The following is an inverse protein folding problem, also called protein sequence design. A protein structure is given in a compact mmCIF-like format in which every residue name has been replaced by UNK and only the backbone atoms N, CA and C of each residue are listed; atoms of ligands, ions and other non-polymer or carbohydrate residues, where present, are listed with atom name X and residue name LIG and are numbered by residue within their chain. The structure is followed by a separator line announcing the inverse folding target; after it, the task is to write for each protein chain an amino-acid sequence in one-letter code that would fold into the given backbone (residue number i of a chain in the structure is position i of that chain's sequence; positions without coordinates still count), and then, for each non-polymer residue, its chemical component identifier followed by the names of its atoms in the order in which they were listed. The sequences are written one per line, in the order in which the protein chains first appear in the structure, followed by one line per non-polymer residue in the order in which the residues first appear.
data_IF_410069215537
#
_entry.id   IF_410069215537
#
_cell.length_a   1.000
_cell.length_b   1.000
_cell.length_c   1.000
_cell.angle_alpha   90.00
_cell.angle_beta   90.00
_cell.angle_gamma   90.00
#
_symmetry.space_group_name_H-M   'P 1'
#
loop_
_entity.id
_entity.type
_entity.pdbx_description
1 polymer ?
#
# COMPACT_ATOMS: atom_id res chain seq x y z
N UNK A 1 -70.78 4.58 45.75
CA UNK A 1 -69.22 5.51 45.79
C UNK A 1 -68.28 4.15 45.42
N UNK A 2 -67.59 3.86 44.24
CA UNK A 2 -66.93 3.04 43.59
C UNK A 2 -65.55 2.50 44.44
N UNK A 3 -65.38 1.87 45.15
CA UNK A 3 -63.89 1.82 45.28
C UNK A 3 -62.86 0.70 44.13
N UNK A 4 -62.59 1.04 43.64
CA UNK A 4 -61.88 0.17 42.87
C UNK A 4 -60.46 0.28 42.53
N UNK A 5 -59.57 -1.03 43.14
CA UNK A 5 -58.60 -1.59 42.33
C UNK A 5 -56.84 -0.77 43.10
N UNK A 6 -56.73 -1.39 44.25
CA UNK A 6 -55.61 -1.51 44.76
C UNK A 6 -55.16 -3.20 44.17
N UNK A 7 -54.25 -2.82 43.40
CA UNK A 7 -53.86 -4.64 42.73
C UNK A 7 -53.21 -4.50 41.67
N UNK A 8 -52.01 -3.63 41.61
CA UNK A 8 -50.72 -3.63 40.79
C UNK A 8 -49.64 -3.24 40.88
N UNK A 9 -48.90 -3.21 42.24
CA UNK A 9 -47.96 -2.54 42.37
C UNK A 9 -46.80 -3.45 42.74
N UNK A 10 -46.73 -4.74 42.07
CA UNK A 10 -45.86 -5.43 42.15
C UNK A 10 -45.03 -5.94 41.07
N UNK A 11 -45.56 -5.51 39.69
CA UNK A 11 -45.22 -5.99 38.36
C UNK A 11 -44.14 -4.62 37.79
N UNK A 12 -44.12 -3.81 38.58
CA UNK A 12 -43.87 -2.59 38.03
C UNK A 12 -42.01 -2.69 38.15
N UNK A 13 -41.63 -3.22 39.25
CA UNK A 13 -40.25 -3.14 39.27
C UNK A 13 -39.31 -4.24 38.43
N UNK A 14 -39.52 -5.31 38.09
CA UNK A 14 -39.23 -5.94 37.19
C UNK A 14 -39.06 -5.36 35.75
N UNK A 15 -39.88 -4.94 35.13
CA UNK A 15 -40.19 -4.42 33.96
C UNK A 15 -39.73 -3.05 33.76
N UNK A 16 -39.42 -2.28 34.68
CA UNK A 16 -38.28 -1.12 34.50
C UNK A 16 -36.89 -1.59 34.55
N UNK A 17 -36.36 -2.66 34.73
CA UNK A 17 -34.98 -3.37 35.15
C UNK A 17 -35.42 -3.98 33.41
N UNK A 18 -35.70 -4.70 33.02
CA UNK A 18 -35.65 -5.52 31.60
C UNK A 18 -35.60 -4.29 30.77
N UNK A 19 -35.92 -2.74 30.69
CA UNK A 19 -36.00 -2.20 29.63
C UNK A 19 -34.37 -1.09 29.95
N UNK A 20 -34.26 -0.96 31.09
CA UNK A 20 -32.84 -0.36 31.58
C UNK A 20 -31.21 -0.93 30.93
N UNK A 21 -32.07 -2.25 31.13
CA UNK A 21 -30.66 -3.68 30.37
C UNK A 21 -31.01 -3.72 28.82
N UNK A 22 -32.45 -3.44 28.58
CA UNK A 22 -31.95 -3.61 26.72
C UNK A 22 -31.47 -2.47 26.52
N UNK A 23 -31.75 -1.21 27.00
CA UNK A 23 -31.06 0.47 26.33
C UNK A 23 -29.72 0.70 26.67
N UNK A 24 -29.52 -0.32 28.04
CA UNK A 24 -27.61 -0.36 28.11
C UNK A 24 -26.74 -1.40 27.18
N UNK A 25 -27.83 -2.67 26.47
CA UNK A 25 -27.28 -3.40 26.03
C UNK A 25 -27.31 -2.68 24.34
N UNK A 26 -28.25 -1.98 23.97
CA UNK A 26 -28.40 -1.16 22.91
C UNK A 26 -27.51 -0.07 22.75
N UNK A 27 -27.07 0.39 23.66
CA UNK A 27 -25.77 1.57 23.90
C UNK A 27 -24.73 0.90 23.69
N UNK A 28 -24.38 -0.55 24.38
CA UNK A 28 -23.00 -0.71 24.29
C UNK A 28 -23.10 -1.33 22.86
N UNK A 29 -23.92 -2.28 22.08
CA UNK A 29 -23.57 -2.26 20.69
C UNK A 29 -23.32 -1.56 20.40
N UNK A 30 -23.84 -0.31 19.97
CA UNK A 30 -23.68 1.02 19.00
C UNK A 30 -22.21 1.44 19.36
N UNK A 31 -22.07 1.76 20.57
CA UNK A 31 -20.88 2.46 20.84
C UNK A 31 -19.31 1.07 20.56
N UNK A 32 -19.71 -0.10 20.05
CA UNK A 32 -18.57 -1.01 19.97
C UNK A 32 -18.23 -1.11 18.17
N UNK A 33 -19.77 -1.24 17.42
CA UNK A 33 -19.66 -0.90 16.42
C UNK A 33 -18.92 0.62 15.58
N UNK A 34 -19.61 1.13 15.94
CA UNK A 34 -18.94 2.72 15.86
C UNK A 34 -17.09 2.26 16.28
N UNK A 35 -16.48 1.89 17.52
CA UNK A 35 -15.24 1.40 17.53
C UNK A 35 -14.44 1.33 16.46
N UNK A 36 -15.31 -0.22 15.85
CA UNK A 36 -15.22 -1.25 14.72
C UNK A 36 -14.75 -0.62 13.50
N UNK A 37 -15.98 0.60 13.44
CA UNK A 37 -16.06 1.31 12.25
C UNK A 37 -15.14 1.84 11.76
N UNK A 38 -14.23 2.74 12.77
CA UNK A 38 -13.28 3.73 13.83
C UNK A 38 -12.23 2.82 13.04
N UNK A 39 -11.90 1.38 13.91
CA UNK A 39 -10.90 1.27 13.73
C UNK A 39 -10.28 0.33 12.06
N UNK A 40 -12.02 -0.10 11.26
CA UNK A 40 -11.46 -0.32 10.16
C UNK A 40 -10.94 0.74 8.80
N UNK A 41 -11.65 2.00 9.23
CA UNK A 41 -11.22 3.14 8.77
C UNK A 41 -9.78 3.51 8.62
N UNK A 42 -9.51 3.81 9.93
CA UNK A 42 -7.74 3.39 10.18
C UNK A 42 -6.94 2.78 9.55
N UNK A 43 -7.55 1.09 9.78
CA UNK A 43 -6.56 0.30 8.58
C UNK A 43 -6.83 0.51 6.69
N UNK A 44 -7.85 0.97 6.67
CA UNK A 44 -8.18 1.49 4.65
C UNK A 44 -7.31 2.65 4.79
N UNK A 45 -7.43 3.36 5.62
CA UNK A 45 -6.59 4.85 4.91
C UNK A 45 -4.83 4.56 5.36
N UNK A 46 -4.29 3.82 6.27
CA UNK A 46 -2.53 2.84 6.43
C UNK A 46 -2.69 2.04 4.72
N UNK A 47 -3.48 1.28 4.89
CA UNK A 47 -3.40 0.74 3.19
C UNK A 47 -3.57 1.53 2.23
N UNK A 48 -4.24 2.65 1.70
CA UNK A 48 -3.86 3.06 0.93
C UNK A 48 -2.59 4.30 0.31
N UNK A 49 -2.24 4.50 2.00
CA UNK A 49 -1.21 5.64 2.13
C UNK A 49 0.03 5.03 1.42
N UNK A 50 0.13 3.91 2.06
CA UNK A 50 1.14 2.46 1.82
C UNK A 50 1.07 2.12 -0.08
N UNK A 51 0.11 2.53 -0.03
CA UNK A 51 -0.51 1.85 -1.57
C UNK A 51 0.38 3.26 -2.21
N UNK A 52 0.08 4.36 -2.26
CA UNK A 52 0.00 5.82 -2.91
C UNK A 52 1.94 6.16 -2.68
N UNK A 53 2.43 5.56 -1.81
CA UNK A 53 3.99 5.83 -1.39
C UNK A 53 4.86 4.76 -1.94
N UNK A 54 4.19 3.63 -2.51
CA UNK A 54 4.70 2.66 -3.07
C UNK A 54 4.85 2.60 -4.84
N UNK A 55 3.41 3.58 -5.29
CA UNK A 55 3.39 3.90 -6.59
C UNK A 55 4.24 5.33 -7.03
N UNK A 56 4.33 6.20 -5.89
CA UNK A 56 5.46 7.36 -6.14
C UNK A 56 6.79 6.71 -5.78
N UNK A 57 7.49 6.11 -4.75
CA UNK A 57 8.33 5.22 -5.65
C UNK A 57 8.51 4.64 -6.02
N UNK A 58 7.49 3.79 -6.91
CA UNK A 58 7.96 3.58 -7.98
C UNK A 58 8.45 4.31 -9.04
N UNK A 59 7.44 5.44 -9.55
CA UNK A 59 7.95 6.93 -10.15
C UNK A 59 8.67 7.53 -10.09
N UNK A 60 9.55 7.55 -8.92
CA UNK A 60 11.02 7.91 -8.51
C UNK A 60 11.87 7.24 -9.01
N UNK A 61 12.11 5.82 -9.02
CA UNK A 61 13.20 4.88 -9.23
C UNK A 61 13.09 4.77 -10.66
N UNK A 62 12.02 4.52 -11.50
CA UNK A 62 11.37 4.91 -12.84
C UNK A 62 12.45 6.19 -13.50
N UNK A 63 12.07 7.33 -12.72
CA UNK A 63 12.56 8.26 -13.46
C UNK A 63 14.26 8.58 -13.47
N UNK A 64 14.52 7.78 -12.24
CA UNK A 64 16.44 7.54 -12.03
C UNK A 64 16.98 6.68 -12.73
N UNK A 65 15.72 5.42 -13.06
CA UNK A 65 16.51 4.35 -14.44
C UNK A 65 16.65 5.39 -15.49
N UNK A 66 15.25 6.34 -15.92
CA UNK A 66 15.98 7.12 -17.43
C UNK A 66 16.58 7.69 -17.55
N UNK A 67 16.77 8.59 -16.53
CA UNK A 67 17.89 9.43 -16.36
C UNK A 67 19.48 9.44 -15.83
N UNK A 68 19.91 9.83 -14.78
CA UNK A 68 21.12 9.17 -14.83
C UNK A 68 21.98 7.82 -14.65
N UNK A 69 20.37 7.12 -14.59
CA UNK A 69 21.04 5.09 -14.52
C UNK A 69 20.22 4.59 -15.69
N UNK A 70 20.51 5.40 -16.78
CA UNK A 70 20.11 4.85 -18.20
C UNK A 70 20.75 3.53 -18.17
N UNK A 71 21.83 3.44 -18.25
CA UNK A 71 23.31 2.61 -18.68
C UNK A 71 22.67 0.73 -18.07
N UNK A 72 21.81 1.22 -16.77
CA UNK A 72 21.22 -0.19 -16.32
C UNK A 72 19.86 -0.65 -16.61
N UNK A 73 19.33 0.22 -17.63
CA UNK A 73 18.00 0.16 -17.61
C UNK A 73 17.62 -1.38 -18.65
N UNK A 74 18.63 -1.79 -19.20
CA UNK A 74 18.68 -3.02 -20.23
C UNK A 74 19.26 -4.13 -18.94
N UNK A 75 19.79 -3.89 -18.00
CA UNK A 75 20.68 -4.83 -17.30
C UNK A 75 19.61 -5.09 -16.14
N UNK A 76 19.50 -6.45 -15.42
CA UNK A 76 18.93 -6.45 -14.02
C UNK A 76 19.66 -6.38 -13.03
N UNK A 77 18.77 -5.82 -11.78
CA UNK A 77 19.38 -5.52 -10.56
C UNK A 77 20.59 -6.43 -9.86
N UNK A 78 20.31 -7.72 -10.02
CA UNK A 78 21.32 -8.74 -9.68
C UNK A 78 22.47 -8.58 -10.44
N UNK A 79 22.81 -7.75 -11.78
CA UNK A 79 23.89 -7.90 -12.32
C UNK A 79 24.47 -6.46 -12.55
N UNK A 80 23.92 -5.22 -11.85
CA UNK A 80 24.52 -4.19 -11.12
C UNK A 80 25.65 -4.22 -11.14
N UNK A 81 27.00 -3.38 -12.11
CA UNK A 81 27.77 -2.81 -11.39
C UNK A 81 28.02 -2.07 -10.26
N UNK A 82 28.66 -2.60 -9.11
CA UNK A 82 28.93 -1.36 -7.81
C UNK A 82 29.08 0.09 -8.37
N UNK A 83 30.03 0.63 -9.24
CA UNK A 83 30.44 1.67 -9.60
C UNK A 83 28.94 2.24 -10.61
N UNK A 84 27.87 1.03 -10.54
CA UNK A 84 26.95 2.19 -10.73
C UNK A 84 27.02 2.59 -13.02
N UNK A 85 26.66 3.64 -13.52
CA UNK A 85 26.95 4.26 -14.87
C UNK A 85 28.16 4.75 -15.10
N UNK A 86 28.74 4.87 -14.05
CA UNK A 86 30.10 5.25 -14.49
C UNK A 86 31.19 6.16 -13.27
N UNK A 87 32.12 6.74 -13.36
CA UNK A 87 32.91 7.02 -12.53
C UNK A 87 32.22 8.03 -11.29
N UNK A 88 31.50 7.58 -9.98
CA UNK A 88 31.43 8.48 -9.12
C UNK A 88 29.54 8.28 -9.04
N UNK A 89 29.44 7.79 -10.12
CA UNK A 89 27.75 6.69 -9.83
C UNK A 89 27.32 5.87 -8.62
N UNK A 90 26.79 6.81 -7.58
CA UNK A 90 26.85 5.89 -6.15
C UNK A 90 25.10 5.70 -6.79
N UNK A 91 24.97 3.88 -6.70
CA UNK A 91 23.36 3.34 -6.81
C UNK A 91 22.97 3.49 -5.32
N UNK A 92 23.21 3.82 -4.24
CA UNK A 92 22.61 3.85 -3.02
C UNK A 92 20.95 4.90 -3.20
N UNK A 93 20.96 6.17 -3.58
CA UNK A 93 19.75 6.69 -3.98
C UNK A 93 18.60 6.07 -4.88
N UNK A 94 18.90 4.80 -5.89
CA UNK A 94 18.45 4.08 -6.90
C UNK A 94 17.92 2.49 -5.45
N UNK A 95 19.03 2.29 -5.36
CA UNK A 95 18.36 0.94 -4.34
C UNK A 95 17.51 1.59 -3.10
N UNK A 96 17.44 2.53 -2.63
CA UNK A 96 16.83 3.22 -1.50
C UNK A 96 16.76 4.66 -1.15
N UNK A 97 15.53 5.18 -0.82
CA UNK A 97 15.62 6.36 -0.90
C UNK A 97 14.01 6.76 0.02
N UNK A 98 13.95 7.96 0.05
CA UNK A 98 12.61 8.42 0.45
C UNK A 98 11.49 9.24 -0.43
N UNK A 99 10.28 8.71 0.00
CA UNK A 99 9.25 9.24 -0.39
C UNK A 99 8.10 9.41 0.65
N UNK A 100 7.89 10.96 0.54
CA UNK A 100 7.28 12.01 1.57
C UNK A 100 8.14 11.02 3.07
N UNK A 101 7.12 10.57 4.08
CA UNK A 101 7.37 10.10 5.01
C UNK A 101 8.44 8.64 5.31
N UNK A 102 8.47 7.91 4.23
CA UNK A 102 8.00 6.69 4.04
C UNK A 102 9.60 6.37 3.11
N UNK A 103 10.70 5.21 3.92
CA UNK A 103 11.48 4.76 2.79
C UNK A 103 11.37 4.14 2.24
N UNK A 104 11.67 3.44 0.86
CA UNK A 104 11.62 2.63 -0.19
C UNK A 104 13.34 1.81 -0.90
N UNK A 105 12.99 0.61 -0.59
CA UNK A 105 13.75 -0.46 -0.63
C UNK A 105 13.54 -1.10 -2.24
N UNK A 106 14.39 -1.10 -3.44
CA UNK A 106 14.78 -1.58 -4.24
C UNK A 106 14.84 -2.93 -4.33
N UNK A 107 13.84 -3.71 -4.20
CA UNK A 107 14.12 -5.29 -4.05
C UNK A 107 14.59 -6.20 -5.46
N UNK A 108 14.03 -5.59 -6.60
CA UNK A 108 14.43 -6.39 -7.89
C UNK A 108 14.16 -5.49 -9.14
N UNK A 109 14.98 -5.39 -10.11
CA UNK A 109 14.29 -4.91 -11.79
C UNK A 109 14.93 -6.02 -11.86
N UNK A 110 13.81 -6.23 -13.39
CA UNK A 110 14.12 -6.89 -14.28
C UNK A 110 13.98 -6.26 -15.63
N UNK A 111 14.52 -5.60 -16.65
CA UNK A 111 14.20 -5.35 -18.07
C UNK A 111 13.21 -6.16 -18.95
N UNK A 112 13.11 -5.56 -19.66
CA UNK A 112 12.06 -5.81 -20.66
C UNK A 112 13.09 -7.14 -21.48
N UNK A 113 12.76 -7.80 -21.98
CA UNK A 113 13.26 -8.56 -23.29
C UNK A 113 13.37 -7.52 -24.65
N UNK A 114 14.89 -7.24 -24.28
CA UNK A 114 15.06 -6.25 -25.75
C UNK A 114 14.88 -7.35 -26.96
N UNK A 115 14.98 -5.97 -28.42
CA UNK A 115 14.58 -6.56 -29.48
C UNK A 115 15.06 -7.80 -30.04
N UNK A 116 16.03 -8.30 -29.98
CA UNK A 116 16.74 -9.38 -30.33
C UNK A 116 15.56 -11.03 -29.11
N UNK A 117 14.80 -10.87 -28.71
CA UNK A 117 14.13 -11.77 -28.11
C UNK A 117 12.99 -12.07 -28.80
N UNK A 118 12.82 -13.35 -29.29
CA UNK A 118 11.27 -13.98 -30.07
C UNK A 118 10.37 -12.48 -30.08
N UNK A 119 9.09 -12.96 -30.93
CA UNK A 119 8.30 -11.63 -30.89
C UNK A 119 7.30 -11.77 -29.07
N UNK A 120 7.56 -11.05 -28.18
CA UNK A 120 7.21 -11.35 -26.98
C UNK A 120 6.23 -10.06 -27.21
N UNK A 121 5.25 -10.28 -27.32
CA UNK A 121 4.15 -9.51 -26.90
C UNK A 121 4.22 -8.38 -25.41
N UNK A 122 5.52 -8.45 -24.82
CA UNK A 122 5.00 -8.10 -23.20
C UNK A 122 6.63 -6.88 -23.38
N UNK A 123 6.14 -6.31 -23.51
CA UNK A 123 7.85 -4.94 -23.38
C UNK A 123 7.49 -4.37 -22.01
N UNK A 124 7.09 -5.13 -20.93
CA UNK A 124 7.03 -4.49 -19.31
C UNK A 124 8.38 -4.56 -18.98
N UNK A 125 8.89 -4.11 -18.81
CA UNK A 125 10.01 -4.15 -17.52
C UNK A 125 8.89 -4.69 -16.01
N UNK A 126 9.40 -5.12 -14.88
CA UNK A 126 9.41 -5.36 -13.85
C UNK A 126 10.36 -4.59 -12.69
N UNK A 127 9.44 -4.62 -11.80
CA UNK A 127 9.89 -3.61 -10.82
C UNK A 127 9.47 -3.38 -9.58
N UNK A 128 10.41 -4.45 -8.59
CA UNK A 128 10.00 -4.87 -7.17
C UNK A 128 9.96 -3.93 -6.15
N UNK A 129 9.17 -3.10 -5.03
CA UNK A 129 9.85 -2.22 -3.99
C UNK A 129 9.29 -2.85 -3.03
N UNK A 130 9.76 -2.62 -2.05
CA UNK A 130 9.70 -2.80 -0.33
C UNK A 130 9.33 -1.19 0.09
N UNK A 131 8.56 -1.06 0.98
CA UNK A 131 8.76 0.37 2.02
C UNK A 131 9.22 -0.34 3.46
N UNK A 132 10.14 0.52 3.75
CA UNK A 132 10.40 0.69 5.29
C UNK A 132 10.01 1.68 5.81
N UNK A 133 9.81 1.39 6.84
CA UNK A 133 9.37 2.57 8.04
C UNK A 133 9.69 1.84 9.73
N UNK A 134 9.57 3.04 10.34
CA UNK A 134 9.93 2.44 11.92
C UNK A 134 8.58 2.12 12.23
N UNK A 135 7.49 2.29 11.76
CA UNK A 135 6.57 2.04 12.48
C UNK A 135 5.53 0.49 11.92
N UNK A 136 5.73 0.01 13.36
CA UNK A 136 5.03 -2.00 12.55
C UNK A 136 5.21 -2.66 11.52
N UNK A 137 6.00 -3.70 11.68
CA UNK A 137 6.09 -5.32 11.10
C UNK A 137 5.53 -5.46 10.10
N UNK A 138 4.74 -4.77 9.21
CA UNK A 138 4.34 -5.22 7.94
C UNK A 138 5.05 -4.72 6.78
N UNK A 139 5.77 -5.09 6.29
CA UNK A 139 6.82 -4.67 5.24
C UNK A 139 5.78 -4.60 3.61
N UNK A 140 5.16 -3.44 3.20
CA UNK A 140 4.38 -3.54 2.35
C UNK A 140 5.39 -3.41 0.80
N UNK A 141 4.90 -4.41 0.05
CA UNK A 141 5.93 -4.62 -1.02
C UNK A 141 4.82 -4.32 -2.10
N UNK A 142 5.08 -4.54 -3.48
CA UNK A 142 4.38 -4.15 -4.78
C UNK A 142 5.51 -4.52 -5.79
N UNK A 143 4.78 -4.95 -6.93
CA UNK A 143 5.42 -5.23 -8.38
C UNK A 143 4.38 -4.17 -9.25
N UNK A 144 5.54 -3.73 -9.60
CA UNK A 144 5.34 -2.52 -11.22
C UNK A 144 5.83 -3.05 -11.88
N UNK A 145 5.09 -2.99 -13.23
CA UNK A 145 5.39 -3.27 -14.72
C UNK A 145 5.18 -1.96 -15.30
N UNK A 146 6.91 -1.71 -15.84
CA UNK A 146 7.20 -0.35 -16.59
C UNK A 146 6.94 -0.90 -18.04
N UNK A 147 6.16 0.01 -18.45
CA UNK A 147 6.04 0.64 -20.32
C UNK A 147 7.40 0.90 -21.29
N UNK A 148 8.02 0.50 -21.30
CA UNK A 148 9.11 1.74 -22.61
C UNK A 148 8.28 1.43 -23.60
N UNK A 149 8.84 2.48 -24.43
CA UNK A 149 8.79 2.74 -25.55
C UNK A 149 9.31 1.97 -26.56
N UNK A 150 8.53 1.57 -27.81
CA UNK A 150 9.46 0.11 -28.49
C UNK A 150 10.58 1.44 -29.15
N UNK A 151 10.26 1.93 -29.70
CA UNK A 151 10.78 3.13 -30.53
C UNK A 151 12.47 3.35 -30.27
N UNK A 152 12.01 3.72 -28.91
CA UNK A 152 13.07 4.78 -27.65
C UNK A 152 13.00 3.98 -26.00
N UNK A 153 13.39 2.89 -25.77
CA UNK A 153 13.64 1.72 -24.85
C UNK A 153 13.66 3.15 -23.44
N UNK A 154 14.73 4.17 -23.72
CA UNK A 154 15.31 5.15 -22.75
C UNK A 154 13.87 5.43 -22.29
N UNK A 155 12.81 5.56 -22.85
CA UNK A 155 11.25 6.56 -22.46
C UNK A 155 10.44 5.82 -21.93
N UNK A 156 9.91 6.12 -20.63
CA UNK A 156 8.79 5.58 -19.98
C UNK A 156 7.61 5.83 -20.65
N UNK A 157 6.70 5.10 -20.55
CA UNK A 157 5.68 5.28 -21.23
C UNK A 157 4.39 5.46 -19.74
N UNK A 158 4.63 4.38 -19.08
CA UNK A 158 3.74 4.05 -18.19
C UNK A 158 4.21 3.40 -17.23
N UNK A 159 3.94 3.12 -15.38
CA UNK A 159 3.99 2.82 -14.57
C UNK A 159 3.51 2.26 -14.03
N UNK A 160 3.09 0.66 -13.86
CA UNK A 160 1.56 0.07 -13.49
C UNK A 160 1.60 -0.54 -11.95
N UNK A 161 0.79 -0.78 -11.37
CA UNK A 161 1.05 -1.93 -9.87
C UNK A 161 0.23 -3.69 -10.76
N UNK A 162 1.53 -4.15 -10.89
CA UNK A 162 1.05 -5.70 -11.13
C UNK A 162 0.16 -6.34 -10.19
N UNK A 163 0.92 -6.02 -8.37
CA UNK A 163 0.35 -6.99 -7.50
C UNK A 163 0.63 -7.14 -6.54
N UNK A 164 0.69 -7.28 -5.31
CA UNK A 164 1.24 -7.42 -4.11
C UNK A 164 1.94 -8.51 -3.58
#
# INVERSE_FOLDING_TARGET
MAAQHAGQSGFFLPLSFGVGLVLLLSSLSLQTAALHGHRQMAGQWRQRQASDALASAAQQVAAQLHGPYRCLLQVPSSQWPPAGCGAGASLAGLREGEVGSSRYRLVEWWPAPGPAAEPVTALEARLRLELGGEETGSRAQALFGLRLDPDRPERLLTVRRMGR
#
